data_IF_020702520957
#
_entry.id   IF_020702520957
#
_cell.length_a   1.000
_cell.length_b   1.000
_cell.length_c   1.000
_cell.angle_alpha   90.00
_cell.angle_beta   90.00
_cell.angle_gamma   90.00
#
_symmetry.space_group_name_H-M   'P 1'
#
loop_
_entity.id
_entity.type
_entity.pdbx_description
1 polymer ?
#
# COMPACT_ATOMS: atom_id res chain seq x y z
N UNK A 1 -2.18 -3.77 13.19
CA UNK A 1 -1.27 -2.80 12.44
C UNK A 1 -0.32 -3.55 12.06
N UNK A 2 0.65 -4.33 12.94
CA UNK A 2 1.37 -5.51 12.74
C UNK A 2 1.48 -6.24 11.90
N UNK A 3 0.24 -7.51 12.05
CA UNK A 3 -0.31 -8.33 11.03
C UNK A 3 -0.60 -8.10 9.62
N UNK A 4 -1.47 -6.65 9.16
CA UNK A 4 -1.32 -5.71 8.50
C UNK A 4 0.48 -5.48 7.47
N UNK A 5 1.26 -5.03 8.23
CA UNK A 5 2.26 -5.23 8.36
C UNK A 5 3.33 -6.29 7.65
N UNK A 6 2.93 -7.15 8.08
CA UNK A 6 3.31 -8.65 7.96
C UNK A 6 2.76 -9.05 6.86
N UNK A 7 1.78 -8.86 6.07
CA UNK A 7 1.07 -9.11 4.93
C UNK A 7 1.77 -8.26 4.04
N UNK A 8 1.39 -7.19 4.16
CA UNK A 8 1.80 -6.10 2.92
C UNK A 8 2.94 -6.99 2.39
N UNK A 9 4.34 -7.02 3.17
CA UNK A 9 5.84 -7.12 3.02
C UNK A 9 5.98 -8.85 2.09
N UNK A 10 4.47 -9.75 3.13
CA UNK A 10 4.75 -11.46 2.50
C UNK A 10 4.16 -11.10 0.86
N UNK A 11 3.01 -10.40 0.81
CA UNK A 11 2.64 -10.10 -0.63
C UNK A 11 3.28 -9.44 -1.65
N UNK A 12 3.60 -8.23 -1.48
CA UNK A 12 4.11 -7.65 -2.27
C UNK A 12 5.51 -7.62 -2.60
N UNK A 13 6.22 -8.19 -0.87
CA UNK A 13 7.90 -9.09 -1.70
C UNK A 13 7.77 -10.34 -2.49
N UNK A 14 6.32 -10.54 -2.91
CA UNK A 14 6.36 -12.13 -3.33
C UNK A 14 6.60 -13.54 -2.83
N UNK A 15 6.67 -13.17 -1.27
CA UNK A 15 7.08 -14.54 -0.60
C UNK A 15 5.69 -15.27 -0.42
N UNK A 16 4.85 -14.83 -0.53
CA UNK A 16 3.42 -15.47 -0.71
C UNK A 16 2.90 -16.56 -2.10
N UNK A 17 3.43 -16.04 -2.80
CA UNK A 17 3.27 -17.14 -4.35
C UNK A 17 4.13 -17.76 -4.70
N UNK A 18 4.03 -19.09 -4.90
CA UNK A 18 4.88 -20.47 -5.31
C UNK A 18 5.06 -20.20 -6.70
N UNK A 19 4.66 -19.63 -8.05
CA UNK A 19 4.62 -18.10 -8.67
C UNK A 19 4.84 -17.40 -9.03
N UNK A 20 6.23 -16.49 -9.37
CA UNK A 20 6.23 -15.24 -9.10
C UNK A 20 5.59 -14.40 -10.31
N UNK A 21 5.20 -15.09 -11.46
CA UNK A 21 3.91 -14.26 -12.55
C UNK A 21 3.09 -13.64 -11.66
N UNK A 22 2.36 -14.71 -10.32
CA UNK A 22 0.98 -14.19 -9.79
C UNK A 22 0.98 -12.83 -9.41
N UNK A 23 2.36 -12.31 -8.57
CA UNK A 23 2.25 -11.66 -7.88
C UNK A 23 2.22 -10.12 -9.32
N UNK A 24 3.15 -10.15 -10.64
CA UNK A 24 3.16 -9.44 -11.50
C UNK A 24 1.79 -9.44 -12.28
N UNK A 25 1.14 -10.36 -12.10
CA UNK A 25 -0.50 -10.57 -12.55
C UNK A 25 -1.43 -9.89 -12.01
N UNK A 26 -1.28 -9.71 -10.28
CA UNK A 26 -2.14 -8.87 -9.67
C UNK A 26 -1.58 -7.45 -9.53
N UNK A 27 -0.37 -6.92 -10.35
CA UNK A 27 -0.04 -5.66 -9.59
C UNK A 27 0.00 -5.15 -11.43
N UNK A 28 -0.06 -5.84 -12.20
CA UNK A 28 -0.46 -5.35 -13.85
C UNK A 28 -1.53 -4.45 -13.80
N UNK A 29 -1.81 -3.35 -13.65
CA UNK A 29 -3.07 -2.77 -14.41
C UNK A 29 -3.79 -2.93 -15.66
N UNK A 30 -5.23 -2.88 -15.87
CA UNK A 30 -5.89 -2.68 -16.45
C UNK A 30 -5.39 -1.78 -18.01
N UNK A 31 -5.82 -1.57 -19.26
CA UNK A 31 -4.91 -1.21 -20.01
C UNK A 31 -5.48 0.21 -19.82
N UNK A 32 -4.75 1.36 -19.46
CA UNK A 32 -5.13 2.84 -19.41
C UNK A 32 -5.68 3.09 -17.89
N UNK A 33 -5.55 2.14 -16.88
CA UNK A 33 -5.36 2.42 -15.81
C UNK A 33 -4.94 2.09 -14.54
N UNK A 34 -4.59 2.00 -12.99
CA UNK A 34 -3.55 2.48 -12.09
C UNK A 34 -4.17 1.27 -11.17
N UNK A 35 -5.41 -0.02 -11.63
CA UNK A 35 -5.55 -0.37 -10.43
C UNK A 35 -5.46 -1.77 -10.95
N UNK A 36 -5.15 -3.10 -10.38
CA UNK A 36 -4.70 -3.99 -10.64
C UNK A 36 -5.50 -5.12 -9.82
N UNK A 37 -5.36 -6.53 -9.78
CA UNK A 37 -6.37 -7.61 -8.98
C UNK A 37 -6.56 -6.91 -7.75
N UNK A 38 -7.81 -6.28 -6.94
CA UNK A 38 -7.13 -5.40 -6.02
C UNK A 38 -6.46 -4.35 -5.22
N UNK A 39 -5.52 -3.93 -6.07
CA UNK A 39 -4.38 -3.34 -5.84
C UNK A 39 -4.53 -1.52 -6.75
N UNK A 40 -4.75 -0.86 -5.83
CA UNK A 40 -4.47 0.62 -6.40
C UNK A 40 -2.83 0.71 -6.38
N UNK A 41 -2.35 1.30 -7.79
CA UNK A 41 -0.99 1.59 -7.86
C UNK A 41 -0.61 2.61 -8.27
N UNK A 42 0.49 3.54 -7.66
CA UNK A 42 0.49 4.83 -7.91
C UNK A 42 2.14 5.05 -7.94
N UNK A 43 2.23 5.96 -8.49
CA UNK A 43 3.79 5.98 -9.01
C UNK A 43 5.28 5.51 -8.27
N UNK A 44 5.09 5.66 -7.12
CA UNK A 44 5.70 4.49 -5.99
C UNK A 44 5.68 3.99 -4.95
N UNK A 45 4.02 3.42 -4.80
CA UNK A 45 3.60 2.85 -3.84
C UNK A 45 2.12 1.83 -4.63
N UNK A 46 2.28 0.95 -3.98
CA UNK A 46 1.15 -0.03 -4.34
C UNK A 46 0.17 -0.02 -2.84
N UNK A 47 -1.00 0.14 -3.22
CA UNK A 47 -2.12 -0.87 -1.48
C UNK A 47 -2.85 -0.50 -2.07
N UNK A 48 -4.08 -0.19 -0.85
CA UNK A 48 -5.42 -0.48 -1.04
C UNK A 48 -6.26 0.27 0.03
N UNK A 49 -7.34 1.41 -0.15
CA UNK A 49 -7.94 2.03 1.03
C UNK A 49 -9.24 0.44 1.26
N UNK A 50 -9.27 0.63 2.63
CA UNK A 50 -10.65 -0.06 3.73
C UNK A 50 -11.47 0.84 3.34
N UNK A 51 -12.61 0.68 3.67
CA UNK A 51 -13.96 1.37 4.14
C UNK A 51 -15.37 0.57 4.57
N UNK A 52 -15.85 0.50 5.77
CA UNK A 52 -17.25 -0.74 5.99
C UNK A 52 -17.82 1.15 7.45
N UNK A 53 -18.71 0.42 7.23
CA UNK A 53 -19.49 1.75 8.21
C UNK A 53 -18.68 1.35 9.97
N UNK A 54 -18.57 2.78 10.30
CA UNK A 54 -17.47 2.81 11.47
C UNK A 54 -16.28 2.57 11.45
N UNK A 55 -15.34 1.95 10.12
CA UNK A 55 -14.13 2.37 9.98
C UNK A 55 -13.08 2.37 8.72
N UNK A 56 -12.52 2.58 8.85
CA UNK A 56 -11.74 3.02 7.71
C UNK A 56 -10.25 2.78 7.86
N UNK A 57 -9.50 1.94 6.62
CA UNK A 57 -8.02 1.87 6.32
C UNK A 57 -7.39 2.42 4.99
N UNK A 58 -6.30 2.50 5.41
CA UNK A 58 -5.14 2.27 4.29
C UNK A 58 -3.66 1.37 4.44
N UNK A 59 -3.68 0.69 3.61
CA UNK A 59 -2.16 -0.21 3.46
C UNK A 59 -1.65 0.56 2.56
N UNK A 60 -0.57 0.82 2.85
CA UNK A 60 0.56 1.16 1.26
C UNK A 60 2.06 0.50 1.20
N UNK A 61 2.37 0.28 0.06
CA UNK A 61 3.93 -0.13 0.12
C UNK A 61 4.63 0.02 -0.85
N UNK A 62 5.85 0.83 -0.38
CA UNK A 62 6.56 1.26 -0.93
C UNK A 62 7.96 0.47 -1.87
N UNK A 63 8.26 0.00 -2.46
CA UNK A 63 9.17 -1.29 -2.59
C UNK A 63 10.11 -0.53 -3.01
N UNK A 64 10.90 0.38 -3.45
CA UNK A 64 12.17 1.20 -3.00
C UNK A 64 12.53 1.02 -1.86
N UNK A 65 12.23 1.60 -0.79
CA UNK A 65 12.55 1.70 0.46
C UNK A 65 12.00 1.14 1.28
N UNK A 66 11.77 -0.89 0.83
CA UNK A 66 11.01 -1.73 1.72
C UNK A 66 9.96 -0.93 2.56
N UNK A 67 9.00 0.01 2.63
CA UNK A 67 8.43 0.98 3.98
C UNK A 67 6.75 0.48 3.47
N UNK A 68 6.51 0.01 4.81
CA UNK A 68 4.73 -0.20 4.78
C UNK A 68 4.21 0.96 5.72
N UNK A 69 3.10 1.68 5.31
CA UNK A 69 2.46 2.19 6.21
C UNK A 69 0.93 1.70 6.34
N UNK A 70 0.48 1.76 7.54
CA UNK A 70 -0.84 1.14 7.50
C UNK A 70 -1.55 2.46 8.60
N UNK A 71 -2.57 2.99 7.97
CA UNK A 71 -3.72 3.63 9.04
C UNK A 71 -5.07 2.68 8.94
N UNK A 72 -5.44 2.97 10.63
CA UNK A 72 -6.46 1.85 10.82
C UNK A 72 -7.53 3.03 11.75
N UNK A 73 -9.12 3.23 11.58
CA UNK A 73 -9.32 4.07 11.93
C UNK A 73 -10.92 3.40 12.51
N UNK A 74 -11.08 3.39 13.83
CA UNK A 74 -12.59 3.05 14.23
C UNK A 74 -13.69 4.24 14.32
N UNK A 75 -13.37 5.24 13.01
CA UNK A 75 -14.60 5.17 12.72
C UNK A 75 -14.68 5.78 11.27
N UNK A 76 -15.69 6.73 10.65
CA UNK A 76 -15.75 6.48 9.02
C UNK A 76 -15.93 7.77 8.46
N UNK A 77 -15.31 9.01 9.34
CA UNK A 77 -14.98 10.54 9.09
C UNK A 77 -13.50 10.28 9.15
N UNK A 78 -12.83 9.64 9.59
CA UNK A 78 -11.73 9.71 8.66
C UNK A 78 -11.51 9.56 7.41
N UNK A 79 -10.05 10.53 6.90
CA UNK A 79 -9.62 10.32 5.17
C UNK A 79 -8.36 9.07 5.18
N UNK A 80 -7.95 7.96 5.15
CA UNK A 80 -6.74 7.66 5.49
C UNK A 80 -5.64 8.06 4.53
N UNK A 81 -6.68 8.46 3.37
CA UNK A 81 -5.48 8.45 1.76
C UNK A 81 -4.96 10.01 2.26
N UNK A 82 -5.68 11.07 2.96
CA UNK A 82 -5.25 12.43 2.80
C UNK A 82 -4.18 11.98 4.50
N UNK A 83 -4.54 11.21 5.31
CA UNK A 83 -3.84 11.17 6.27
C UNK A 83 -2.22 10.49 6.06
N UNK A 84 -2.28 9.71 5.28
CA UNK A 84 -1.11 8.87 4.57
C UNK A 84 0.04 10.00 3.76
N UNK A 85 -1.08 10.66 3.09
CA UNK A 85 -0.12 11.42 1.95
C UNK A 85 0.54 12.58 3.25
N UNK A 86 -0.20 13.19 4.37
CA UNK A 86 0.54 14.18 5.13
C UNK A 86 1.37 13.67 6.12
N UNK A 87 1.82 12.62 6.06
CA UNK A 87 2.54 11.42 7.02
C UNK A 87 3.73 11.45 6.27
N UNK A 88 3.82 10.85 4.62
CA UNK A 88 4.99 10.65 3.72
C UNK A 88 5.20 11.92 3.11
N UNK A 89 4.49 12.36 2.77
CA UNK A 89 5.04 14.07 2.16
C UNK A 89 6.35 14.51 3.09
N UNK A 90 6.43 14.60 4.38
CA UNK A 90 7.70 15.49 5.03
C UNK A 90 9.01 13.97 5.19
N UNK A 91 8.64 12.96 4.60
CA UNK A 91 9.76 11.71 5.30
C UNK A 91 10.12 11.54 4.10
N UNK A 92 9.61 11.93 3.02
CA UNK A 92 9.78 11.59 1.40
C UNK A 92 11.25 11.65 1.22
N UNK A 93 11.86 13.02 1.40
CA UNK A 93 13.48 13.39 1.48
C UNK A 93 14.28 12.60 2.04
N UNK A 94 13.71 12.01 3.57
CA UNK A 94 14.60 11.46 4.41
C UNK A 94 14.98 9.88 3.43
N UNK A 95 13.93 9.50 3.09
CA UNK A 95 14.09 8.35 2.68
C UNK A 95 14.95 8.15 1.57
N UNK A 96 14.94 8.76 0.43
CA UNK A 96 15.74 9.00 -0.60
C UNK A 96 17.29 9.35 -0.49
N UNK A 97 17.69 9.75 0.73
CA UNK A 97 18.78 10.38 0.89
C UNK A 97 19.79 9.21 1.91
N UNK A 98 18.91 7.95 2.36
CA UNK A 98 19.55 6.97 3.02
C UNK A 98 20.37 6.14 2.01
N UNK A 99 19.99 5.91 0.62
CA UNK A 99 20.63 5.23 -0.44
C UNK A 99 22.36 5.61 -0.77
#
# INVERSE_FOLDING_TARGET
>A
AADLTTFARGLFGGALFDDPESLAAMTTPAPGGSYGLGIALQEESMGHAGYIAGFRSVLNYTPESDTVVVMVYNNDGADPEQSLADVLKPVLPLLREAE
#
